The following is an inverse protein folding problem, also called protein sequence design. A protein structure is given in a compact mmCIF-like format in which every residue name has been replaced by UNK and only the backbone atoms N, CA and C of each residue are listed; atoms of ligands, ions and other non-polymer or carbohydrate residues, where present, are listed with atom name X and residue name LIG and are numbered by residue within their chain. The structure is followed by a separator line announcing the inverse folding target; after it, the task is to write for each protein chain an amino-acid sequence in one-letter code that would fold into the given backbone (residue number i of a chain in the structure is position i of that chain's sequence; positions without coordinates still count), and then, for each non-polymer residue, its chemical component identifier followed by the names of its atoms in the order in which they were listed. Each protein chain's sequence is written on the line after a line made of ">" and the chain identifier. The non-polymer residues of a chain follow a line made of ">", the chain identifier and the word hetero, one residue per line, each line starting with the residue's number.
data_IF_332675402156
#
_entry.id   IF_332675402156
#
_cell.length_a   1.000
_cell.length_b   1.000
_cell.length_c   1.000
_cell.angle_alpha   90.00
_cell.angle_beta   90.00
_cell.angle_gamma   90.00
#
_symmetry.space_group_name_H-M   'P 1'
#
loop_
_entity.id
_entity.type
_entity.pdbx_description
1 polymer ?
#
# COMPACT_ATOMS: atom_id res chain seq x y z
N UNK A 1 30.32 31.51 31.34
CA UNK A 1 29.64 32.63 32.19
C UNK A 1 28.48 33.23 31.55
N UNK A 2 27.56 32.65 31.83
CA UNK A 2 26.27 32.77 32.66
C UNK A 2 25.28 34.01 31.96
N UNK A 3 24.05 34.51 32.33
CA UNK A 3 23.49 33.85 33.48
C UNK A 3 21.99 33.50 32.98
N UNK A 4 21.08 33.15 33.46
CA UNK A 4 19.41 33.53 34.04
C UNK A 4 18.81 32.42 34.14
N UNK A 5 19.29 32.10 36.12
CA UNK A 5 18.29 31.73 37.10
C UNK A 5 17.78 32.59 37.44
N UNK A 6 16.61 32.01 37.95
CA UNK A 6 15.62 32.34 39.18
C UNK A 6 14.58 33.69 39.33
N UNK A 7 13.32 33.51 39.08
CA UNK A 7 12.24 33.76 39.96
C UNK A 7 11.60 33.15 40.79
N UNK A 8 11.68 32.58 42.12
CA UNK A 8 10.89 31.81 43.06
C UNK A 8 9.64 33.10 43.38
N UNK A 9 8.75 33.21 44.11
CA UNK A 9 7.97 32.66 45.43
C UNK A 9 7.36 34.11 45.31
N UNK A 10 5.69 33.76 45.87
CA UNK A 10 4.98 34.72 47.31
C UNK A 10 3.57 35.05 46.62
N UNK A 11 2.52 35.37 46.93
CA UNK A 11 2.22 35.18 48.24
C UNK A 11 0.44 35.10 48.01
N UNK A 12 -0.15 34.21 48.95
CA UNK A 12 -1.16 34.21 49.87
C UNK A 12 -2.36 35.06 49.59
N UNK A 13 -3.90 34.48 49.46
CA UNK A 13 -5.28 35.32 49.50
C UNK A 13 -6.16 33.96 50.39
N UNK A 14 -6.58 34.57 51.20
CA UNK A 14 -7.40 34.24 52.60
C UNK A 14 -9.06 34.51 51.73
N UNK A 15 -9.57 33.44 52.31
CA UNK A 15 -10.90 33.86 52.98
C UNK A 15 -11.95 32.66 53.00
N UNK A 16 -12.23 31.84 54.38
CA UNK A 16 -13.71 31.85 54.75
C UNK A 16 -14.97 30.40 54.32
N UNK A 17 -14.66 29.19 54.43
CA UNK A 17 -15.68 28.88 55.62
C UNK A 17 -17.32 29.02 54.64
N UNK A 18 -18.24 27.92 54.72
CA UNK A 18 -19.24 27.40 55.38
C UNK A 18 -20.12 26.48 55.22
N UNK A 19 -20.23 25.48 55.84
CA UNK A 19 -21.13 24.44 56.41
C UNK A 19 -21.17 23.13 55.32
N UNK A 20 -21.36 21.89 55.85
CA UNK A 20 -21.50 20.80 57.20
C UNK A 20 -22.28 19.87 56.74
N UNK A 21 -22.52 18.89 57.98
CA UNK A 21 -22.27 17.27 57.64
C UNK A 21 -21.43 16.27 57.01
N UNK A 22 -20.79 15.21 57.70
CA UNK A 22 -21.84 14.30 58.41
C UNK A 22 -20.72 12.87 57.88
N UNK A 23 -19.75 11.92 57.77
CA UNK A 23 -20.18 10.90 59.39
C UNK A 23 -19.20 9.88 58.57
N UNK A 24 -18.73 9.18 59.45
CA UNK A 24 -17.84 7.73 59.05
C UNK A 24 -16.50 7.71 58.94
N UNK A 25 -15.80 6.87 60.06
CA UNK A 25 -14.27 6.80 59.52
C UNK A 25 -13.97 5.23 58.95
N UNK A 26 -12.50 5.85 58.66
CA UNK A 26 -12.10 4.88 57.50
C UNK A 26 -10.51 5.36 57.31
N UNK A 27 -9.25 4.69 57.98
CA UNK A 27 -7.83 5.12 57.79
C UNK A 27 -7.36 5.22 56.32
N UNK A 28 -6.78 6.62 56.39
CA UNK A 28 -5.70 7.11 55.64
C UNK A 28 -5.26 5.85 54.67
N UNK A 29 -5.51 6.60 52.88
CA UNK A 29 -4.64 5.93 52.22
C UNK A 29 -4.61 7.49 51.39
N UNK A 30 -3.81 7.98 51.11
CA UNK A 30 -3.73 9.33 50.41
C UNK A 30 -4.53 9.39 49.21
N UNK A 31 -5.31 10.64 49.36
CA UNK A 31 -6.25 10.96 48.24
C UNK A 31 -5.55 11.64 47.44
N UNK A 32 -5.58 11.04 46.24
CA UNK A 32 -5.02 11.07 44.94
C UNK A 32 -6.06 12.06 44.15
N UNK A 33 -6.11 13.15 43.91
CA UNK A 33 -6.71 13.44 43.08
C UNK A 33 -7.10 12.69 41.86
N UNK A 34 -8.79 12.66 41.59
CA UNK A 34 -9.13 11.83 40.44
C UNK A 34 -8.65 12.84 39.12
N UNK A 35 -7.90 11.75 38.77
CA UNK A 35 -7.36 11.71 37.22
C UNK A 35 -8.72 11.53 36.18
N UNK A 36 -8.54 12.55 35.82
CA UNK A 36 -9.97 12.34 34.73
C UNK A 36 -9.68 11.76 33.94
N UNK A 37 -8.81 10.36 33.35
CA UNK A 37 -7.89 10.12 32.64
C UNK A 37 -8.12 8.48 32.80
N UNK A 38 -8.13 7.58 32.16
CA UNK A 38 -8.29 6.06 32.08
C UNK A 38 -6.89 5.62 31.15
N UNK A 39 -5.92 5.49 32.19
CA UNK A 39 -4.66 4.77 31.79
C UNK A 39 -4.84 3.18 31.95
N UNK A 40 -4.07 3.13 30.60
CA UNK A 40 -3.62 1.80 30.02
C UNK A 40 -2.42 0.84 30.26
N UNK A 41 -1.79 1.26 30.89
CA UNK A 41 -0.82 1.14 31.97
C UNK A 41 -0.66 1.53 33.54
N UNK A 42 -0.91 0.89 34.27
CA UNK A 42 -0.48 1.53 35.96
C UNK A 42 0.96 2.21 35.70
N UNK A 43 1.11 2.94 36.85
CA UNK A 43 2.68 3.04 37.00
C UNK A 43 3.21 2.41 37.49
N UNK A 44 4.55 2.48 36.15
CA UNK A 44 5.63 1.49 36.32
C UNK A 44 7.12 2.61 36.58
N UNK A 45 7.62 1.46 37.04
CA UNK A 45 9.20 2.33 37.42
C UNK A 45 9.78 1.13 36.68
N UNK A 46 10.98 1.23 36.03
CA UNK A 46 11.82 0.14 35.79
C UNK A 46 13.33 0.59 35.31
N UNK A 47 14.07 0.23 35.58
CA UNK A 47 15.74 0.60 35.31
C UNK A 47 16.02 -0.34 33.45
N UNK A 48 16.45 -0.10 32.47
CA UNK A 48 17.09 -0.34 31.37
C UNK A 48 18.43 0.21 30.96
N UNK A 49 19.08 -1.15 30.27
CA UNK A 49 20.42 -0.87 30.26
C UNK A 49 20.20 -0.46 28.82
N UNK A 50 20.49 0.53 28.30
CA UNK A 50 21.00 0.60 26.74
C UNK A 50 22.74 0.44 26.25
N UNK A 51 22.83 -0.85 25.18
CA UNK A 51 24.16 -1.04 25.03
C UNK A 51 23.97 -0.54 23.31
N UNK A 52 24.90 0.72 22.79
CA UNK A 52 24.68 0.71 21.71
C UNK A 52 26.30 0.22 21.01
N UNK A 53 26.32 -0.10 20.15
CA UNK A 53 27.46 -0.42 19.14
C UNK A 53 27.96 0.79 18.57
N UNK A 54 29.41 1.31 18.53
CA UNK A 54 30.00 1.85 17.67
C UNK A 54 30.17 1.70 16.45
N UNK A 55 30.13 0.35 15.67
CA UNK A 55 30.55 0.05 14.45
C UNK A 55 29.22 0.43 13.56
N UNK A 56 29.33 1.18 12.38
CA UNK A 56 28.17 1.33 11.09
C UNK A 56 27.72 0.03 10.75
N UNK A 57 28.08 -0.78 10.72
CA UNK A 57 28.10 -2.14 10.25
C UNK A 57 27.91 -3.27 11.57
N UNK A 58 27.08 -4.34 12.48
CA UNK A 58 27.45 -4.70 12.69
C UNK A 58 26.48 -6.34 11.96
N UNK A 59 27.34 -7.41 12.01
CA UNK A 59 26.96 -8.86 11.58
C UNK A 59 26.25 -9.48 12.67
N UNK A 60 27.53 -9.10 13.33
CA UNK A 60 27.18 -10.46 14.93
C UNK A 60 26.73 -10.23 16.26
N UNK A 61 26.57 -8.90 16.28
CA UNK A 61 25.34 -8.92 17.22
C UNK A 61 24.40 -7.41 16.67
N UNK A 62 23.54 -6.55 17.79
CA UNK A 62 22.51 -6.11 17.35
C UNK A 62 23.00 -4.47 17.47
N UNK A 63 22.92 -3.11 16.88
CA UNK A 63 23.52 -2.05 16.84
C UNK A 63 23.25 -1.49 18.02
N UNK A 64 21.91 -1.90 18.64
CA UNK A 64 21.34 -1.09 19.64
C UNK A 64 20.59 -2.54 20.22
N UNK A 65 20.74 -2.82 21.85
CA UNK A 65 20.62 -3.83 22.60
C UNK A 65 20.03 -2.44 23.90
N UNK A 66 18.39 -3.06 24.17
CA UNK A 66 17.68 -2.35 25.27
C UNK A 66 17.39 -3.72 25.79
N UNK A 67 18.31 -4.39 27.50
CA UNK A 67 17.42 -4.55 28.05
C UNK A 67 17.17 -4.13 29.37
N UNK A 68 16.02 -4.53 29.78
CA UNK A 68 15.17 -4.47 31.38
C UNK A 68 14.75 -5.46 31.44
N UNK A 69 14.60 -5.44 33.02
CA UNK A 69 13.83 -6.21 34.01
C UNK A 69 12.78 -5.05 35.13
N UNK A 70 11.59 -5.90 34.56
CA UNK A 70 10.49 -5.28 34.93
C UNK A 70 9.64 -6.77 35.65
N UNK A 71 9.80 -6.30 37.40
CA UNK A 71 9.23 -6.93 38.26
C UNK A 71 7.45 -7.84 38.20
N UNK A 72 6.73 -6.23 37.61
CA UNK A 72 4.96 -7.00 36.80
C UNK A 72 4.70 -5.64 35.90
N UNK A 73 4.20 -6.21 35.10
CA UNK A 73 3.46 -5.24 34.33
C UNK A 73 2.32 -5.48 34.27
N UNK A 74 0.91 -4.85 34.61
CA UNK A 74 -0.37 -5.07 34.83
C UNK A 74 -0.99 -3.78 33.67
N UNK A 75 -1.65 -4.76 32.52
CA UNK A 75 -2.14 -3.95 31.46
C UNK A 75 -3.68 -4.27 31.59
N UNK A 76 -4.89 -2.98 32.41
CA UNK A 76 -6.00 -3.35 31.92
C UNK A 76 -6.29 -2.08 30.92
N UNK A 77 -7.51 -2.93 30.03
CA UNK A 77 -8.20 -2.42 28.81
C UNK A 77 -9.49 -2.56 28.87
N UNK A 78 -10.47 -1.44 29.14
CA UNK A 78 -11.50 -1.46 28.88
C UNK A 78 -11.87 -1.44 27.20
N UNK A 79 -13.20 -1.95 27.11
CA UNK A 79 -13.52 -2.38 26.03
C UNK A 79 -13.83 -1.05 24.75
N UNK A 80 -13.80 0.27 25.19
CA UNK A 80 -13.79 1.30 24.37
C UNK A 80 -12.04 1.57 24.53
N UNK A 81 -11.15 1.48 24.97
CA UNK A 81 -9.88 1.29 24.61
C UNK A 81 -9.42 0.22 23.68
N UNK A 82 -10.15 -1.07 23.89
CA UNK A 82 -9.62 -1.89 22.78
C UNK A 82 -10.08 -1.64 21.65
N UNK A 83 -11.31 -1.28 21.34
CA UNK A 83 -11.74 -0.71 20.06
C UNK A 83 -10.68 0.03 19.27
N UNK A 84 -10.31 1.43 20.23
CA UNK A 84 -9.77 2.26 19.58
C UNK A 84 -8.73 1.59 19.17
N UNK A 85 -7.57 1.16 20.40
CA UNK A 85 -6.32 -0.01 19.91
C UNK A 85 -6.36 -0.64 18.70
N UNK A 86 -7.87 -1.13 17.91
CA UNK A 86 -7.68 -1.89 16.75
C UNK A 86 -7.55 -0.54 16.08
N UNK A 87 -8.44 -0.03 16.53
CA UNK A 87 -8.52 1.05 14.84
C UNK A 87 -6.85 1.91 14.91
N UNK A 88 -6.33 2.27 15.69
CA UNK A 88 -4.82 2.82 15.82
C UNK A 88 -4.00 1.56 15.44
N UNK A 89 -3.92 0.69 15.70
CA UNK A 89 -3.38 -0.58 14.68
C UNK A 89 -3.61 -1.04 13.53
N UNK A 90 -4.58 -0.41 13.27
CA UNK A 90 -5.11 -0.47 11.42
C UNK A 90 -4.98 0.65 10.82
N UNK A 91 -4.52 1.82 11.39
CA UNK A 91 -3.56 3.00 11.07
C UNK A 91 -2.17 2.89 10.99
N UNK A 92 -1.57 2.19 12.12
CA UNK A 92 -0.30 1.98 12.40
C UNK A 92 0.52 0.95 11.54
N UNK A 93 -1.00 -0.42 11.30
CA UNK A 93 -0.14 -1.02 10.11
C UNK A 93 0.63 -0.87 9.04
N UNK A 94 1.33 -1.15 8.39
CA UNK A 94 2.26 -0.25 7.58
C UNK A 94 0.98 -0.69 6.72
N UNK A 95 0.58 0.16 5.69
CA UNK A 95 -0.37 0.27 4.20
C UNK A 95 0.74 -0.67 3.21
N UNK A 96 -0.03 -1.59 2.71
CA UNK A 96 0.37 -2.59 2.03
C UNK A 96 0.76 -1.95 0.81
N UNK A 97 -0.05 -1.01 0.40
CA UNK A 97 0.69 -0.31 -0.37
C UNK A 97 1.14 1.26 -0.55
N UNK A 98 1.82 1.45 1.04
CA UNK A 98 2.98 2.27 1.08
C UNK A 98 4.33 1.91 -0.27
N UNK A 99 4.31 1.79 -1.20
CA UNK A 99 5.84 1.63 -2.01
C UNK A 99 6.55 1.74 -1.45
N UNK A 100 7.39 0.47 -0.86
CA UNK A 100 8.76 0.30 -0.07
C UNK A 100 9.26 0.58 -1.62
N UNK A 101 10.29 1.21 -2.21
CA UNK A 101 11.03 1.83 -2.88
C UNK A 101 11.62 0.53 -3.15
N UNK A 102 11.49 -0.04 -4.33
CA UNK A 102 11.67 -1.37 -5.15
C UNK A 102 12.87 -1.34 -5.40
N UNK A 103 14.17 -1.93 -4.27
CA UNK A 103 15.31 -1.63 -4.05
C UNK A 103 15.81 -0.83 -3.56
N UNK A 104 15.75 -0.33 -2.51
CA UNK A 104 16.25 0.98 -1.81
C UNK A 104 17.27 1.49 -1.52
N UNK A 105 18.35 -0.15 -2.29
CA UNK A 105 19.97 0.24 -2.41
C UNK A 105 20.27 1.00 -3.06
N UNK A 106 19.53 0.88 -4.50
CA UNK A 106 19.78 1.87 -5.90
C UNK A 106 19.12 3.48 -5.91
N UNK A 107 18.34 3.33 -4.77
CA UNK A 107 17.44 4.62 -5.03
C UNK A 107 18.62 5.99 -4.53
N UNK A 108 18.63 7.09 -5.47
CA UNK A 108 19.59 8.13 -5.40
C UNK A 108 19.00 8.82 -4.03
N UNK A 109 20.05 9.54 -3.50
CA UNK A 109 20.29 10.06 -2.08
C UNK A 109 19.66 11.98 -2.21
N UNK A 110 19.49 12.05 -3.59
CA UNK A 110 19.20 13.44 -3.96
C UNK A 110 17.38 13.61 -4.40
N UNK A 111 16.88 14.58 -4.19
CA UNK A 111 15.25 14.54 -4.73
C UNK A 111 15.25 14.64 -6.16
N UNK A 112 14.06 14.58 -6.66
CA UNK A 112 14.12 14.53 -8.08
C UNK A 112 13.75 15.64 -8.26
N UNK A 113 15.10 16.14 -9.33
CA UNK A 113 14.68 17.29 -9.79
C UNK A 113 15.08 17.10 -11.46
N UNK A 114 14.87 18.47 -12.43
CA UNK A 114 15.47 18.47 -13.59
C UNK A 114 17.08 18.07 -13.86
N UNK A 115 17.77 18.38 -13.05
CA UNK A 115 19.10 17.89 -13.02
C UNK A 115 19.77 16.97 -12.61
N UNK A 116 18.65 16.00 -11.59
CA UNK A 116 18.91 14.60 -11.24
C UNK A 116 18.09 13.21 -11.75
N UNK A 117 17.26 14.08 -13.06
CA UNK A 117 16.62 12.97 -13.71
C UNK A 117 17.31 12.14 -14.34
N UNK A 118 18.47 12.05 -14.60
CA UNK A 118 19.09 11.26 -14.86
C UNK A 118 19.70 9.95 -14.39
N UNK A 119 20.10 10.37 -13.23
CA UNK A 119 19.62 9.55 -11.91
C UNK A 119 19.04 8.49 -11.70
N UNK A 120 17.42 9.55 -11.50
CA UNK A 120 16.38 8.39 -11.48
C UNK A 120 16.17 7.66 -12.11
N UNK A 121 16.07 8.16 -13.71
CA UNK A 121 15.45 7.46 -14.62
C UNK A 121 17.22 5.76 -14.77
N UNK A 122 18.11 6.00 -14.04
CA UNK A 122 19.23 4.75 -14.00
C UNK A 122 18.88 4.38 -12.55
N UNK A 123 18.03 4.82 -11.68
CA UNK A 123 17.70 3.82 -10.82
C UNK A 123 16.41 3.26 -11.51
N UNK A 124 15.32 3.40 -11.90
CA UNK A 124 14.11 3.07 -12.79
C UNK A 124 14.67 1.88 -13.51
N UNK A 125 15.68 1.56 -14.50
CA UNK A 125 16.12 1.15 -15.07
C UNK A 125 16.83 -0.31 -14.47
N UNK A 126 17.67 -0.01 -13.23
CA UNK A 126 18.35 -1.38 -12.63
C UNK A 126 16.96 -1.63 -11.68
N UNK A 127 15.88 -1.28 -11.65
CA UNK A 127 14.97 -2.06 -10.65
C UNK A 127 13.81 -2.78 -11.79
N UNK A 128 13.78 -2.27 -12.73
CA UNK A 128 13.30 -2.40 -13.88
C UNK A 128 13.84 -4.08 -14.33
N UNK A 129 15.54 -4.05 -14.63
CA UNK A 129 16.05 -5.07 -14.81
C UNK A 129 15.93 -6.49 -14.02
N UNK A 130 16.35 -6.05 -12.69
CA UNK A 130 16.19 -7.07 -11.59
C UNK A 130 15.10 -7.31 -11.56
N UNK A 131 13.74 -6.68 -11.70
CA UNK A 131 12.49 -7.53 -11.14
C UNK A 131 12.00 -8.11 -12.97
N UNK A 132 12.69 -7.87 -13.84
CA UNK A 132 12.35 -8.55 -15.20
C UNK A 132 13.17 -9.61 -15.39
N UNK A 133 14.77 -9.86 -14.53
CA UNK A 133 15.77 -10.67 -14.92
C UNK A 133 16.10 -10.70 -16.32
N UNK A 134 15.76 -9.40 -17.02
CA UNK A 134 16.70 -9.17 -18.10
C UNK A 134 17.33 -8.17 -18.04
N UNK A 135 18.75 -8.38 -18.52
CA UNK A 135 20.07 -7.98 -17.83
C UNK A 135 20.52 -6.72 -18.95
N UNK A 136 20.05 -6.62 -19.84
CA UNK A 136 19.98 -4.92 -20.83
C UNK A 136 19.19 -4.45 -21.47
N UNK A 137 18.81 -3.35 -21.53
CA UNK A 137 18.02 -2.43 -22.59
C UNK A 137 17.54 -3.07 -23.78
N UNK A 138 19.27 -3.40 -24.37
CA UNK A 138 18.01 -4.35 -25.61
C UNK A 138 17.92 -5.48 -25.64
N UNK A 139 17.55 -6.63 -24.29
CA UNK A 139 16.69 -7.28 -24.11
C UNK A 139 15.77 -6.96 -23.76
N UNK A 140 15.03 -5.93 -22.79
CA UNK A 140 14.12 -5.51 -23.00
C UNK A 140 13.44 -5.31 -24.27
N UNK A 141 13.62 -4.73 -24.80
CA UNK A 141 13.29 -3.84 -26.43
C UNK A 141 13.50 -5.05 -27.13
N UNK A 142 14.02 -5.97 -27.37
CA UNK A 142 14.17 -7.03 -28.09
C UNK A 142 12.52 -7.82 -27.67
N UNK A 143 12.19 -8.08 -26.03
CA UNK A 143 11.21 -8.78 -26.12
C UNK A 143 10.00 -8.01 -25.98
N UNK A 144 10.20 -6.72 -25.94
CA UNK A 144 8.60 -5.52 -26.06
C UNK A 144 8.28 -5.87 -27.37
N UNK A 145 9.58 -5.50 -28.66
CA UNK A 145 9.03 -5.44 -29.99
C UNK A 145 8.23 -7.31 -29.77
N UNK A 146 8.80 -8.37 -29.30
CA UNK A 146 8.41 -9.33 -29.85
C UNK A 146 6.84 -9.09 -29.14
N UNK A 147 6.83 -9.01 -28.09
CA UNK A 147 5.48 -8.88 -27.37
C UNK A 147 4.53 -8.17 -27.86
N UNK A 148 4.37 -6.64 -28.61
CA UNK A 148 3.60 -5.90 -29.44
C UNK A 148 3.24 -6.82 -30.27
N UNK A 149 4.21 -7.85 -31.27
CA UNK A 149 3.81 -8.54 -32.31
C UNK A 149 2.88 -9.42 -31.65
N UNK A 150 3.14 -10.41 -30.80
CA UNK A 150 2.59 -11.57 -30.01
C UNK A 150 0.91 -11.13 -30.09
N UNK A 151 0.78 -10.36 -28.90
CA UNK A 151 -0.56 -9.81 -28.24
C UNK A 151 -1.99 -9.83 -29.60
N UNK A 152 -1.74 -8.94 -30.70
CA UNK A 152 -2.37 -9.18 -31.87
C UNK A 152 -2.62 -10.27 -32.38
N UNK A 153 -2.06 -10.89 -32.49
CA UNK A 153 -1.70 -12.55 -33.37
C UNK A 153 -2.43 -13.68 -32.52
N UNK A 154 -2.11 -13.22 -31.36
CA UNK A 154 -2.81 -14.36 -30.23
C UNK A 154 -4.05 -14.09 -30.28
N UNK A 155 -4.78 -12.77 -30.01
CA UNK A 155 -5.98 -12.18 -29.32
C UNK A 155 -7.05 -12.96 -30.73
N UNK A 156 -6.06 -12.45 -31.61
CA UNK A 156 -7.45 -13.01 -33.39
C UNK A 156 -6.83 -14.42 -33.60
N UNK A 157 -6.01 -15.27 -33.07
CA UNK A 157 -6.04 -16.50 -33.01
C UNK A 157 -6.98 -17.48 -32.46
N UNK A 158 -6.91 -17.09 -30.96
CA UNK A 158 -7.61 -17.98 -29.97
C UNK A 158 -9.24 -17.05 -30.07
N UNK A 159 -9.57 -16.00 -30.44
CA UNK A 159 -10.63 -15.39 -30.30
C UNK A 159 -11.70 -14.91 -31.59
N UNK A 160 -11.04 -15.09 -33.12
CA UNK A 160 -11.51 -14.66 -33.80
C UNK A 160 -13.30 -15.54 -34.19
N UNK A 161 -13.30 -16.78 -33.95
CA UNK A 161 -14.01 -17.84 -34.20
C UNK A 161 -15.78 -16.97 -33.25
N UNK A 162 -14.79 -16.35 -31.85
CA UNK A 162 -16.10 -15.98 -30.90
C UNK A 162 -16.12 -14.56 -30.79
N UNK A 163 -15.59 -14.09 -31.49
CA UNK A 163 -15.54 -12.07 -31.74
C UNK A 163 -15.54 -11.88 -33.13
N UNK A 164 -16.75 -11.57 -33.55
CA UNK A 164 -17.16 -11.10 -35.50
C UNK A 164 -16.10 -10.01 -35.71
N UNK A 165 -15.92 -9.35 -34.78
CA UNK A 165 -14.59 -8.00 -35.47
C UNK A 165 -13.61 -8.65 -35.47
N UNK A 166 -13.24 -9.53 -34.93
CA UNK A 166 -11.60 -10.40 -35.55
C UNK A 166 -10.86 -11.11 -36.74
N UNK A 167 -10.60 -10.61 -37.36
CA UNK A 167 -9.85 -11.10 -38.43
C UNK A 167 -9.58 -12.06 -38.07
N UNK A 168 -9.78 -13.59 -39.26
CA UNK A 168 -8.75 -14.58 -39.19
C UNK A 168 -7.23 -14.52 -39.75
N UNK A 169 -6.11 -15.10 -38.63
CA UNK A 169 -5.14 -15.05 -38.95
C UNK A 169 -5.07 -15.49 -40.39
N UNK A 170 -4.06 -15.21 -41.53
CA UNK A 170 -3.14 -15.59 -42.49
C UNK A 170 -2.08 -16.61 -42.39
N UNK A 171 -2.02 -17.44 -43.38
CA UNK A 171 -1.18 -18.62 -42.92
C UNK A 171 -0.07 -18.27 -42.69
N UNK A 172 0.61 -16.65 -42.94
CA UNK A 172 2.09 -16.20 -42.67
C UNK A 172 1.70 -15.64 -41.09
N UNK A 173 1.08 -15.42 -41.00
CA UNK A 173 0.34 -14.82 -39.75
C UNK A 173 0.37 -15.86 -38.57
N UNK A 174 -0.28 -16.84 -38.84
CA UNK A 174 0.09 -18.14 -37.82
C UNK A 174 1.28 -18.66 -37.39
N UNK A 175 2.26 -18.93 -39.16
CA UNK A 175 3.67 -19.41 -38.83
C UNK A 175 4.59 -18.53 -37.91
N UNK A 176 4.21 -16.84 -37.86
CA UNK A 176 5.23 -16.18 -36.84
C UNK A 176 4.50 -16.26 -35.77
N UNK A 177 3.29 -16.42 -35.22
CA UNK A 177 2.68 -16.79 -33.82
C UNK A 177 3.95 -17.85 -33.51
N UNK A 178 3.95 -18.92 -34.27
CA UNK A 178 4.10 -20.61 -34.45
C UNK A 178 5.79 -20.13 -33.52
N UNK A 179 6.58 -19.57 -35.21
CA UNK A 179 7.78 -18.70 -34.37
C UNK A 179 7.96 -18.02 -32.97
N UNK A 180 7.17 -17.30 -32.61
CA UNK A 180 7.45 -16.72 -31.46
C UNK A 180 6.79 -17.62 -30.25
N UNK A 181 6.20 -18.49 -29.65
CA UNK A 181 6.19 -19.17 -29.41
C UNK A 181 7.10 -20.60 -28.91
N UNK A 182 7.65 -20.93 -30.37
CA UNK A 182 8.80 -21.55 -29.72
C UNK A 182 10.51 -21.06 -30.16
N UNK A 183 9.76 -19.49 -29.61
CA UNK A 183 11.59 -18.86 -29.21
C UNK A 183 12.01 -18.69 -28.06
N UNK A 184 12.92 -19.74 -27.56
CA UNK A 184 13.63 -20.23 -26.74
C UNK A 184 14.21 -18.85 -25.94
N UNK A 185 14.16 -17.55 -26.67
CA UNK A 185 14.43 -16.06 -25.91
C UNK A 185 13.29 -15.65 -25.16
N UNK A 186 12.50 -16.15 -25.23
CA UNK A 186 11.77 -15.72 -24.29
C UNK A 186 10.73 -17.06 -23.33
N UNK A 187 10.53 -16.67 -21.94
CA UNK A 187 10.63 -18.05 -20.72
C UNK A 187 8.60 -18.13 -21.03
N UNK A 188 8.51 -19.42 -21.19
CA UNK A 188 7.06 -19.99 -21.19
C UNK A 188 6.47 -19.16 -20.08
N UNK A 189 6.72 -18.83 -18.37
CA UNK A 189 5.95 -18.03 -17.91
C UNK A 189 6.06 -16.45 -18.78
N UNK A 190 6.71 -16.12 -19.76
CA UNK A 190 6.42 -14.35 -20.39
C UNK A 190 5.58 -15.04 -21.41
N UNK A 191 5.30 -16.06 -22.00
CA UNK A 191 4.39 -16.59 -23.04
C UNK A 191 2.77 -16.64 -22.42
N UNK A 192 2.93 -17.23 -21.21
CA UNK A 192 1.54 -17.57 -20.52
C UNK A 192 1.23 -15.95 -19.84
N UNK A 193 2.01 -14.98 -19.86
CA UNK A 193 1.70 -13.94 -19.12
C UNK A 193 0.88 -12.88 -20.31
N UNK A 194 1.54 -13.08 -21.63
CA UNK A 194 1.44 -11.99 -22.88
C UNK A 194 -0.37 -13.33 -23.20
N UNK A 195 -0.41 -14.45 -22.90
CA UNK A 195 -1.62 -14.93 -23.42
C UNK A 195 -3.18 -13.90 -21.83
N UNK A 196 -2.64 -14.59 -21.08
CA UNK A 196 -3.44 -13.79 -20.02
C UNK A 196 -3.87 -11.96 -20.63
N UNK A 197 -3.24 -11.33 -21.18
CA UNK A 197 -3.12 -10.10 -21.35
C UNK A 197 -3.60 -9.74 -22.73
N UNK A 198 -3.61 -10.72 -23.61
CA UNK A 198 -4.68 -10.85 -24.96
C UNK A 198 -6.02 -11.05 -24.63
N UNK A 199 -6.44 -12.19 -23.59
CA UNK A 199 -7.20 -12.92 -23.17
C UNK A 199 -8.17 -11.34 -22.32
N UNK A 200 -7.71 -10.96 -21.62
CA UNK A 200 -8.11 -9.92 -20.83
C UNK A 200 -8.45 -8.67 -22.07
N UNK A 201 -7.89 -8.65 -22.97
CA UNK A 201 -8.11 -7.68 -23.78
C UNK A 201 -9.45 -7.67 -24.63
N UNK A 202 -9.62 -9.19 -25.31
CA UNK A 202 -10.48 -9.44 -25.83
C UNK A 202 -12.10 -9.39 -25.35
N UNK A 203 -11.85 -9.56 -23.72
CA UNK A 203 -12.67 -9.61 -23.21
C UNK A 203 -13.72 -8.51 -22.42
N UNK A 204 -12.19 -7.47 -22.34
CA UNK A 204 -12.88 -5.86 -22.28
C UNK A 204 -13.60 -5.79 -23.69
N UNK A 205 -13.16 -6.33 -25.19
CA UNK A 205 -13.68 -5.79 -26.08
C UNK A 205 -14.36 -6.16 -26.47
N UNK A 206 -14.94 -7.81 -25.78
CA UNK A 206 -16.77 -7.90 -25.65
C UNK A 206 -17.32 -7.37 -25.00
N UNK A 207 -17.00 -7.07 -23.55
CA UNK A 207 -17.64 -6.33 -23.09
C UNK A 207 -18.52 -4.69 -23.42
N UNK A 208 -17.47 -4.16 -24.73
CA UNK A 208 -17.95 -2.77 -24.77
C UNK A 208 -18.96 -3.38 -25.92
N UNK A 209 -18.80 -4.19 -26.76
CA UNK A 209 -19.44 -4.25 -28.01
C UNK A 209 -20.75 -4.84 -27.78
N UNK A 210 -21.22 -5.83 -27.03
CA UNK A 210 -22.32 -5.93 -26.34
C UNK A 210 -23.07 -4.87 -25.30
N UNK A 211 -22.53 -4.38 -24.69
CA UNK A 211 -22.70 -2.74 -24.16
C UNK A 211 -23.71 -1.68 -25.09
N UNK A 212 -22.42 -1.94 -26.48
CA UNK A 212 -23.30 -0.57 -27.62
C UNK A 212 -23.83 -1.47 -28.35
N UNK A 213 -23.88 -3.01 -28.53
CA UNK A 213 -25.24 -3.53 -29.01
C UNK A 213 -26.74 -3.48 -27.88
N UNK A 214 -26.63 -3.75 -27.02
CA UNK A 214 -27.72 -3.41 -26.33
C UNK A 214 -28.25 -2.12 -25.59
N UNK A 215 -27.45 -1.23 -26.12
CA UNK A 215 -27.53 0.59 -26.45
C UNK A 215 -28.37 0.56 -27.66
N UNK A 216 -27.84 0.14 -28.89
CA UNK A 216 -28.37 0.30 -30.09
C UNK A 216 -29.66 -0.43 -30.11
N UNK A 217 -30.09 -1.77 -29.70
CA UNK A 217 -31.55 -2.06 -29.35
C UNK A 217 -32.47 -1.29 -28.20
N UNK A 218 -32.01 -1.15 -28.16
CA UNK A 218 -32.82 0.01 -26.84
C UNK A 218 -33.32 1.38 -27.51
N UNK A 219 -32.48 1.72 -27.73
CA UNK A 219 -32.74 2.96 -28.78
C UNK A 219 -33.64 2.56 -29.93
N UNK A 220 -33.20 1.31 -30.69
CA UNK A 220 -34.21 1.18 -32.12
C UNK A 220 -35.46 0.40 -31.21
N UNK A 221 -35.97 0.39 -30.22
CA UNK A 221 -37.01 -0.09 -29.57
C UNK A 221 -37.67 1.24 -29.22
N UNK A 222 -37.10 2.26 -28.44
CA UNK A 222 -37.75 3.61 -28.36
C UNK A 222 -37.74 4.19 -29.53
N UNK A 223 -37.45 3.74 -30.47
CA UNK A 223 -37.84 4.24 -32.18
C UNK A 223 -39.33 4.22 -32.71
N UNK A 224 -39.44 2.98 -32.37
CA UNK A 224 -40.31 1.45 -33.01
C UNK A 224 -41.75 1.69 -31.93
N UNK A 225 -41.18 2.26 -30.49
CA UNK A 225 -42.39 2.69 -29.52
C UNK A 225 -43.66 3.67 -30.38
N UNK A 226 -44.32 3.29 -31.06
CA UNK A 226 -45.83 3.83 -31.18
C UNK A 226 -46.30 4.05 -30.43
N UNK A 227 -46.34 5.42 -29.75
CA UNK A 227 -47.70 6.05 -29.49
C UNK A 227 -48.92 5.62 -29.27
N UNK A 228 -48.88 4.27 -28.44
CA UNK A 228 -50.18 3.70 -27.64
C UNK A 228 -50.09 4.52 -26.23
N UNK A 229 -50.89 5.62 -26.12
CA UNK A 229 -51.81 5.73 -25.10
C UNK A 229 -52.05 7.59 -25.14
N UNK A 230 -53.17 7.84 -25.41
CA UNK A 230 -53.97 8.85 -25.20
C UNK A 230 -54.58 9.78 -25.96
N UNK A 231 -56.24 9.54 -26.54
CA UNK A 231 -57.07 9.39 -25.38
C UNK A 231 -58.44 10.52 -25.61
N UNK A 232 -59.93 9.72 -26.21
CA UNK A 232 -60.51 10.68 -26.96
C UNK A 232 -61.70 9.73 -26.95
#
# INVERSE_FOLDING_TARGET
>A
EGPLEKALRRNDGVRASVGGGGGGGGRAGARAKSSDHAYILSPLSFHARLRQSDRLRCVDFPKYKLTSELSSLSVMLSRPQLELGRRIAATVKPRGDVARPLFPEYRPALAISCLTAKEWWKYAVRCVGRLNRRRSWAEFMIAYKKRKRYLPLYKRGAHHESCPWLSKLTVSETAMLDRLEQDRTISAQGIMCWRNIADAQAERERSKHDAARREREKAKRAATGEGGGHGG
#
